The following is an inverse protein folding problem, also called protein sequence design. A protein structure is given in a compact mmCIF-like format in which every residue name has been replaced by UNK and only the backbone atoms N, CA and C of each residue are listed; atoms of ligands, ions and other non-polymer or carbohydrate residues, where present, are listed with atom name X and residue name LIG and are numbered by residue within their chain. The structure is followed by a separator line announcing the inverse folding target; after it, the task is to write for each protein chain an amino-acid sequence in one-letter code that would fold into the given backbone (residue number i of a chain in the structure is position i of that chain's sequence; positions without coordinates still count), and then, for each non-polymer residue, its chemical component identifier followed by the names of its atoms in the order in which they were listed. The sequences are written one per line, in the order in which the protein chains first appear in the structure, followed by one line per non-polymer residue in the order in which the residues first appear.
data_IF_212773750186
#
_entry.id   IF_212773750186
#
_cell.length_a   1.000
_cell.length_b   1.000
_cell.length_c   1.000
_cell.angle_alpha   90.00
_cell.angle_beta   90.00
_cell.angle_gamma   90.00
#
_symmetry.space_group_name_H-M   'P 1'
#
loop_
_entity.id
_entity.type
_entity.pdbx_description
1 polymer ?
#
# COMPACT_ATOMS: atom_id res chain seq x y z
N UNK A 1 3.54 16.58 -2.36
CA UNK A 1 3.45 18.19 -2.01
C UNK A 1 2.79 18.61 -1.47
N UNK A 2 3.06 19.92 -0.86
CA UNK A 2 1.87 20.29 0.02
C UNK A 2 0.44 20.34 -0.37
N UNK A 3 0.06 19.77 -1.79
CA UNK A 3 -0.84 19.53 -2.43
C UNK A 3 -1.22 18.62 -1.89
N UNK A 4 -0.50 17.10 -2.40
CA UNK A 4 -0.69 15.82 -1.89
C UNK A 4 -1.07 15.38 -0.61
N UNK A 5 -0.17 16.16 0.48
CA UNK A 5 -0.70 16.17 1.71
C UNK A 5 -2.11 17.04 2.64
N UNK A 6 -2.85 18.12 1.71
CA UNK A 6 -3.72 18.92 1.66
C UNK A 6 -4.69 17.71 1.59
N UNK A 7 -4.71 17.25 0.16
CA UNK A 7 -5.97 16.06 -0.33
C UNK A 7 -5.90 15.54 1.17
N UNK A 8 -4.95 14.53 1.24
CA UNK A 8 -5.04 13.42 2.38
C UNK A 8 -6.11 13.61 3.58
N UNK A 9 -5.77 15.05 3.87
CA UNK A 9 -6.48 15.83 5.33
C UNK A 9 -7.86 15.94 5.07
N UNK A 10 -8.29 16.56 3.48
CA UNK A 10 -9.61 16.78 3.60
C UNK A 10 -10.54 15.60 3.02
N UNK A 11 -9.82 14.18 2.08
CA UNK A 11 -10.54 13.12 1.74
C UNK A 11 -10.65 12.28 2.89
N UNK A 12 -9.56 11.72 3.60
CA UNK A 12 -9.61 11.09 4.31
C UNK A 12 -8.66 10.08 3.63
N UNK A 13 -8.82 8.22 4.43
CA UNK A 13 -7.91 7.31 3.88
C UNK A 13 -9.48 6.43 3.28
N UNK A 14 -9.24 5.84 2.01
CA UNK A 14 -10.21 5.27 1.49
C UNK A 14 -10.45 3.83 2.21
N UNK A 15 -11.42 3.55 2.44
CA UNK A 15 -11.65 2.34 2.82
C UNK A 15 -10.76 0.37 1.73
N UNK A 16 -10.39 0.17 2.44
CA UNK A 16 -9.45 -1.11 1.72
C UNK A 16 -10.31 -1.59 0.88
N UNK A 17 -11.79 -1.86 0.99
CA UNK A 17 -12.43 -2.37 -0.30
C UNK A 17 -12.58 -1.98 -1.75
N UNK A 18 -12.57 -0.16 -1.25
CA UNK A 18 -12.75 0.54 -2.84
C UNK A 18 -11.26 0.66 -3.51
N UNK A 19 -10.24 -0.08 -2.64
CA UNK A 19 -9.56 0.36 -3.48
C UNK A 19 -8.97 -1.11 -4.95
N UNK A 20 -9.64 -2.35 -4.61
CA UNK A 20 -10.04 -3.55 -5.47
C UNK A 20 -10.77 -4.31 -4.29
N UNK A 21 -11.53 -5.62 -5.31
CA UNK A 21 -12.28 -6.51 -4.38
C UNK A 21 -11.29 -7.39 -4.16
N UNK A 22 -10.24 -7.99 -4.37
CA UNK A 22 -9.47 -9.01 -4.17
C UNK A 22 -8.41 -8.48 -2.96
N UNK A 23 -8.35 -7.16 -2.89
CA UNK A 23 -6.90 -6.03 -2.28
C UNK A 23 -6.44 -7.14 -0.98
N UNK A 24 -7.40 -7.93 -0.57
CA UNK A 24 -7.12 -8.57 1.03
C UNK A 24 -6.66 -10.42 0.84
N UNK A 25 -6.28 -10.88 -0.61
CA UNK A 25 -6.71 -12.02 -1.41
C UNK A 25 -5.35 -12.60 -1.33
N UNK A 26 -4.61 -13.76 -0.97
CA UNK A 26 -3.43 -14.17 -1.62
C UNK A 26 -2.94 -14.14 -3.13
N UNK A 27 -4.44 -14.14 -3.92
CA UNK A 27 -4.36 -14.05 -5.47
C UNK A 27 -3.79 -12.65 -6.00
N UNK A 28 -4.12 -11.56 -5.05
CA UNK A 28 -3.67 -10.20 -5.70
C UNK A 28 -2.63 -9.99 -5.84
N UNK A 29 -2.15 -9.25 -6.61
CA UNK A 29 -1.19 -8.61 -7.83
C UNK A 29 -0.74 -7.15 -7.05
N UNK A 30 -0.12 -6.77 -6.07
CA UNK A 30 -0.03 -5.43 -5.86
C UNK A 30 0.99 -4.39 -6.54
N UNK A 31 1.21 -5.28 -7.89
CA UNK A 31 2.21 -4.31 -8.52
C UNK A 31 1.06 -4.55 -10.24
N UNK A 32 -0.13 -4.86 -10.04
CA UNK A 32 -1.00 -4.36 -10.96
C UNK A 32 -2.15 -3.32 -10.50
N UNK A 33 -1.71 -2.65 -9.66
CA UNK A 33 -2.33 -1.14 -9.11
C UNK A 33 -1.44 -0.31 -9.67
N UNK A 34 -2.22 0.59 -10.20
CA UNK A 34 -2.02 2.04 -11.17
C UNK A 34 -1.43 2.68 -9.72
N UNK A 35 -0.17 3.57 -10.24
CA UNK A 35 0.40 4.63 -9.65
C UNK A 35 -0.42 5.49 -9.26
N UNK A 36 -1.24 5.80 -9.46
CA UNK A 36 -2.33 6.88 -8.92
C UNK A 36 -3.25 6.36 -8.28
N UNK A 37 -3.45 5.57 -7.74
CA UNK A 37 -4.46 4.83 -6.42
C UNK A 37 -3.56 4.20 -5.30
N UNK A 38 -2.23 4.62 -5.26
CA UNK A 38 -1.37 4.39 -4.06
C UNK A 38 -2.33 5.26 -2.81
N UNK A 39 -1.99 5.41 -1.91
CA UNK A 39 -3.05 5.90 -0.97
C UNK A 39 -2.10 7.06 -0.68
N UNK A 40 -2.32 8.59 -0.08
CA UNK A 40 -1.28 9.70 -0.14
C UNK A 40 -0.11 9.50 0.86
N UNK A 41 -0.78 8.86 2.26
CA UNK A 41 0.46 8.78 3.14
C UNK A 41 1.59 8.02 2.30
N UNK A 42 1.35 7.00 1.33
CA UNK A 42 2.79 6.52 0.71
C UNK A 42 3.56 7.29 -0.10
N UNK A 43 2.87 8.31 -0.72
CA UNK A 43 3.75 9.07 -1.61
C UNK A 43 5.03 9.82 -0.71
N UNK A 44 4.81 10.25 0.26
CA UNK A 44 6.28 10.60 1.37
C UNK A 44 7.09 9.20 1.30
N UNK A 45 7.07 8.20 1.39
CA UNK A 45 7.46 7.16 1.29
C UNK A 45 8.48 6.71 0.23
N UNK A 46 7.24 7.06 -1.24
CA UNK A 46 7.66 6.51 -2.45
C UNK A 46 8.31 7.75 -2.80
N UNK A 47 8.82 8.93 -2.40
CA UNK A 47 10.03 10.02 -2.96
C UNK A 47 11.49 9.11 -2.61
N UNK A 48 10.98 8.32 -1.15
CA UNK A 48 12.43 8.18 -0.88
C UNK A 48 13.39 7.15 -1.71
N UNK A 49 12.39 6.10 -2.82
CA UNK A 49 12.83 5.75 -3.53
C UNK A 49 13.52 5.53 -4.58
N UNK A 50 14.52 5.64 -5.40
CA UNK A 50 14.98 5.26 -6.69
C UNK A 50 14.08 4.51 -7.78
N UNK A 51 14.42 4.92 -8.69
CA UNK A 51 14.07 3.29 -9.90
C UNK A 51 15.01 2.33 -10.67
N UNK A 52 15.61 2.01 -9.78
CA UNK A 52 16.20 0.92 -10.46
C UNK A 52 15.26 -0.53 -10.98
N UNK A 53 15.59 -1.14 -11.50
CA UNK A 53 15.20 -2.49 -11.98
C UNK A 53 14.03 -2.73 -11.26
N UNK A 54 14.34 -3.10 -9.58
CA UNK A 54 13.60 -3.82 -9.06
C UNK A 54 13.16 -3.47 -7.56
N UNK A 55 14.89 -2.46 -6.94
CA UNK A 55 14.94 -2.27 -5.51
C UNK A 55 14.20 -0.96 -5.66
N UNK A 56 12.86 -0.43 -6.26
CA UNK A 56 12.14 0.33 -6.37
C UNK A 56 10.79 0.64 -5.27
N UNK A 57 9.87 1.43 -5.50
CA UNK A 57 9.20 2.08 -4.55
C UNK A 57 7.98 0.44 -4.51
N UNK A 58 7.74 -0.13 -6.07
CA UNK A 58 6.87 -1.16 -5.93
C UNK A 58 7.50 -2.18 -5.77
N UNK A 59 8.44 -2.42 -5.28
CA UNK A 59 8.98 -3.70 -4.27
C UNK A 59 8.34 -3.60 -2.90
N UNK A 60 8.68 -2.21 -2.53
CA UNK A 60 8.72 -1.72 -1.49
C UNK A 60 7.30 -1.83 -1.05
N UNK A 61 6.03 -1.38 -1.66
CA UNK A 61 5.09 -1.89 -1.65
C UNK A 61 3.93 -2.64 -1.43
N UNK A 62 4.66 -3.65 -2.62
CA UNK A 62 4.78 -5.30 -2.70
C UNK A 62 5.11 -5.98 -1.44
N UNK A 63 6.07 -5.67 -0.58
CA UNK A 63 6.65 -6.21 -0.04
C UNK A 63 5.47 -5.94 1.92
N UNK A 64 5.07 -4.83 1.86
CA UNK A 64 4.26 -3.61 2.59
C UNK A 64 2.86 -4.54 2.44
N UNK A 65 2.50 -4.71 1.30
CA UNK A 65 1.17 -5.31 1.03
C UNK A 65 0.97 -7.10 1.70
N UNK A 66 2.16 -7.48 1.33
CA UNK A 66 2.36 -8.80 1.80
C UNK A 66 2.10 -9.29 3.16
N UNK A 67 2.56 -7.68 4.12
CA UNK A 67 2.68 -8.20 5.14
C UNK A 67 1.03 -7.60 6.09
N UNK A 68 0.37 -6.74 5.26
CA UNK A 68 -0.56 -6.70 4.94
C UNK A 68 -1.95 -8.19 5.34
N UNK A 69 -1.34 -8.58 4.02
CA UNK A 69 -2.57 -9.74 3.82
C UNK A 69 -2.10 -10.90 4.93
N UNK A 70 -0.73 -11.14 5.77
CA UNK A 70 0.04 -12.15 6.63
C UNK A 70 -1.02 -11.07 7.86
N UNK A 71 -1.30 -10.20 8.57
CA UNK A 71 -2.49 -9.57 9.37
C UNK A 71 -3.48 -9.70 9.20
N UNK A 72 -3.79 -9.71 7.73
CA UNK A 72 -5.66 -10.15 7.78
C UNK A 72 -5.53 -12.00 7.84
N UNK A 73 -5.07 -12.55 7.17
CA UNK A 73 -5.35 -13.75 6.97
C UNK A 73 -5.00 -14.61 7.96
N UNK A 74 -3.73 -14.37 8.99
CA UNK A 74 -3.05 -15.38 9.84
C UNK A 74 -3.11 -15.24 11.19
N UNK A 75 -4.03 -13.81 11.56
CA UNK A 75 -4.09 -14.27 12.88
C UNK A 75 -2.87 -13.31 13.65
N UNK A 76 -1.96 -12.58 13.26
CA UNK A 76 -1.00 -12.46 13.76
C UNK A 76 -0.81 -11.68 14.95
N UNK A 77 -1.95 -11.51 15.77
CA UNK A 77 -2.11 -10.81 17.09
C UNK A 77 -2.11 -12.08 17.77
N UNK A 78 -2.29 -13.55 17.51
CA UNK A 78 -2.10 -14.61 18.65
C UNK A 78 -0.77 -15.23 18.48
N UNK A 79 0.18 -14.46 18.09
CA UNK A 79 1.34 -14.89 17.76
C UNK A 79 2.79 -13.86 18.30
N UNK A 80 2.15 -12.68 17.91
CA UNK A 80 3.24 -11.57 18.15
C UNK A 80 3.19 -10.41 19.51
N UNK A 81 3.45 -10.33 20.50
CA UNK A 81 3.25 -9.13 21.41
C UNK A 81 3.13 -7.79 20.81
#
# INVERSE_FOLDING_TARGET
SEEEVSKLLVAGIDPVKEIHSCFAEFTYTPRSLHDDITPMFCLMVKKGYRDPPYHNWMHAFSVSHFCYLMYKNLMLSNYLE
#
